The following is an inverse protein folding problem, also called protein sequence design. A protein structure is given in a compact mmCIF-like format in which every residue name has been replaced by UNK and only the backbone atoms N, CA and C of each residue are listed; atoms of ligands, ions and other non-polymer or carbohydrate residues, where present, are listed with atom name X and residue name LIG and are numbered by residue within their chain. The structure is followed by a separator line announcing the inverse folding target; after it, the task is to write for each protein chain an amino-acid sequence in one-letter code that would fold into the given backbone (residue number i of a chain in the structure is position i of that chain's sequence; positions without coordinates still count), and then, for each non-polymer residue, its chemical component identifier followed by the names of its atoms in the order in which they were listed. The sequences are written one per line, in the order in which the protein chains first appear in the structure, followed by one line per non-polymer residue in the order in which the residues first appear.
data_IF_940358077095
#
_entry.id   IF_940358077095
#
_cell.length_a   1.000
_cell.length_b   1.000
_cell.length_c   1.000
_cell.angle_alpha   90.00
_cell.angle_beta   90.00
_cell.angle_gamma   90.00
#
_symmetry.space_group_name_H-M   'P 1'
#
loop_
_entity.id
_entity.type
_entity.pdbx_description
1 polymer ?
#
# COMPACT_ATOMS: atom_id res chain seq x y z
N UNK A 1 -45.12 -58.45 27.56
CA UNK A 1 -43.84 -59.00 26.47
C UNK A 1 -43.25 -57.34 26.52
N UNK A 2 -42.26 -57.39 26.56
CA UNK A 2 -41.01 -56.23 25.84
C UNK A 2 -41.32 -55.65 24.53
N UNK A 3 -41.57 -54.58 24.38
CA UNK A 3 -40.87 -53.82 23.20
C UNK A 3 -40.56 -52.45 23.59
N UNK A 4 -39.65 -52.26 23.72
CA UNK A 4 -38.62 -51.16 24.26
C UNK A 4 -38.28 -50.94 22.28
N UNK A 5 -38.80 -49.79 21.69
CA UNK A 5 -38.64 -49.53 20.26
C UNK A 5 -38.58 -47.91 19.97
N UNK A 6 -37.29 -47.54 19.99
CA UNK A 6 -36.79 -46.29 20.04
C UNK A 6 -37.35 -45.35 18.85
N UNK A 7 -37.58 -43.64 19.85
CA UNK A 7 -38.06 -42.71 19.12
C UNK A 7 -36.72 -42.41 18.99
N UNK A 8 -35.67 -42.49 17.62
CA UNK A 8 -34.41 -42.06 17.56
C UNK A 8 -35.28 -40.13 17.27
N UNK A 9 -34.62 -39.22 17.71
CA UNK A 9 -34.19 -37.80 17.52
C UNK A 9 -33.19 -37.46 16.56
N UNK A 10 -34.13 -37.19 15.36
CA UNK A 10 -33.51 -36.34 14.50
C UNK A 10 -33.73 -35.24 14.59
N UNK A 11 -32.81 -34.66 15.49
CA UNK A 11 -32.07 -33.20 15.13
C UNK A 11 -31.34 -33.02 14.00
N UNK A 12 -31.47 -33.50 12.81
CA UNK A 12 -31.06 -32.53 11.92
C UNK A 12 -29.92 -31.29 11.81
N UNK A 13 -28.92 -30.97 12.88
CA UNK A 13 -28.42 -29.91 12.67
C UNK A 13 -28.11 -29.78 11.04
N UNK A 14 -28.96 -28.34 10.59
CA UNK A 14 -28.95 -27.38 9.59
C UNK A 14 -27.45 -27.15 10.01
N UNK A 15 -26.55 -27.45 9.96
CA UNK A 15 -25.26 -26.36 9.20
C UNK A 15 -25.01 -25.90 8.30
N UNK A 16 -25.75 -24.44 8.30
CA UNK A 16 -25.61 -23.26 7.35
C UNK A 16 -24.26 -23.41 7.34
N UNK A 17 -23.90 -23.79 5.92
CA UNK A 17 -22.47 -23.81 4.74
C UNK A 17 -22.54 -22.32 4.07
N UNK A 18 -22.10 -21.49 5.00
CA UNK A 18 -22.19 -19.83 3.98
C UNK A 18 -20.57 -20.26 3.14
N UNK A 19 -21.04 -21.11 2.19
CA UNK A 19 -19.91 -21.23 1.65
C UNK A 19 -20.10 -20.53 -0.15
N UNK A 20 -19.55 -19.60 -0.38
CA UNK A 20 -19.46 -19.09 -1.09
C UNK A 20 -18.00 -17.57 -1.40
N UNK A 21 -17.81 -17.52 0.07
CA UNK A 21 -16.80 -16.25 -0.13
C UNK A 21 -15.43 -16.80 1.02
N UNK A 22 -14.00 -16.48 -0.15
CA UNK A 22 -13.12 -16.42 0.63
C UNK A 22 -12.29 -15.03 0.49
N UNK A 23 -11.38 -14.46 1.40
CA UNK A 23 -10.48 -13.87 1.18
C UNK A 23 -9.20 -13.90 1.55
N UNK A 24 -8.21 -13.31 1.02
CA UNK A 24 -6.94 -13.56 1.03
C UNK A 24 -6.16 -12.06 1.32
N UNK A 25 -4.72 -12.57 1.52
CA UNK A 25 -3.76 -10.97 2.01
C UNK A 25 -2.39 -11.00 1.91
N UNK A 26 -1.66 -10.42 0.61
CA UNK A 26 -0.43 -10.88 -0.36
C UNK A 26 -0.27 -9.74 -0.50
N UNK A 27 1.31 -9.70 -0.02
CA UNK A 27 2.04 -8.38 -0.22
C UNK A 27 2.18 -8.48 -1.94
N UNK A 28 2.19 -7.16 -2.16
CA UNK A 28 2.47 -6.42 -4.03
C UNK A 28 4.55 -7.21 -3.73
N UNK A 29 4.63 -6.85 -5.33
CA UNK A 29 5.73 -7.68 -5.87
C UNK A 29 6.35 -9.05 -5.51
N UNK A 30 5.25 -10.19 -5.53
CA UNK A 30 5.47 -11.33 -5.05
C UNK A 30 6.07 -11.98 -6.74
N UNK A 31 6.97 -12.67 -6.78
CA UNK A 31 7.31 -13.09 -7.54
C UNK A 31 5.78 -14.20 -8.56
N UNK A 32 6.21 -14.24 -9.84
CA UNK A 32 5.23 -15.18 -11.06
C UNK A 32 5.65 -16.95 -10.17
N UNK A 33 4.26 -17.09 -10.27
CA UNK A 33 4.15 -18.74 -9.66
C UNK A 33 4.51 -18.84 -8.09
N UNK A 34 4.21 -17.45 -7.36
CA UNK A 34 4.07 -17.24 -5.82
C UNK A 34 3.07 -18.02 -5.52
N UNK A 35 1.85 -18.61 -4.47
CA UNK A 35 1.29 -19.30 -3.47
C UNK A 35 0.22 -17.86 -2.94
N UNK A 36 -1.07 -17.67 -3.94
CA UNK A 36 -1.91 -16.27 -2.82
C UNK A 36 -2.70 -17.21 -1.80
N UNK A 37 -3.52 -18.75 -1.94
CA UNK A 37 -3.96 -19.30 -1.07
C UNK A 37 -4.35 -20.76 -2.14
N UNK A 38 -4.75 -21.68 -0.88
CA UNK A 38 -5.05 -23.01 -1.26
C UNK A 38 -7.05 -23.01 -1.32
N UNK A 39 -7.24 -22.54 -2.67
CA UNK A 39 -8.71 -22.52 -3.01
C UNK A 39 -9.76 -23.74 -2.81
N UNK A 40 -8.96 -25.17 -2.57
CA UNK A 40 -9.59 -26.28 -2.92
C UNK A 40 -10.03 -26.78 -1.36
N UNK A 41 -9.01 -26.26 -0.18
CA UNK A 41 -9.07 -26.31 0.91
C UNK A 41 -10.07 -25.53 1.54
N UNK A 42 -9.92 -24.39 1.25
CA UNK A 42 -10.49 -23.14 1.65
C UNK A 42 -11.82 -22.79 1.39
N UNK A 43 -12.28 -23.32 0.19
CA UNK A 43 -13.86 -23.89 -0.27
C UNK A 43 -14.54 -25.06 0.06
N UNK A 44 -13.71 -25.81 0.46
CA UNK A 44 -14.46 -27.71 0.85
C UNK A 44 -14.32 -27.85 -0.40
N UNK A 45 -13.79 -27.99 -1.62
CA UNK A 45 -13.68 -28.46 -3.21
C UNK A 45 -12.55 -29.80 -3.26
N UNK A 46 -12.58 -30.83 -3.93
CA UNK A 46 -12.10 -31.53 -4.48
C UNK A 46 -11.46 -31.13 -5.35
N UNK A 47 -9.66 -31.09 -5.47
CA UNK A 47 -9.08 -30.61 -6.74
C UNK A 47 -9.62 -31.44 -8.23
N UNK A 48 -10.34 -32.64 -7.82
CA UNK A 48 -11.24 -33.17 -8.79
C UNK A 48 -12.28 -32.84 -9.29
N UNK A 49 -12.59 -31.87 -8.40
CA UNK A 49 -14.01 -31.71 -9.13
C UNK A 49 -13.64 -30.22 -9.60
N UNK A 50 -12.83 -29.40 -8.86
CA UNK A 50 -11.88 -28.19 -10.46
C UNK A 50 -11.92 -28.64 -11.41
N UNK A 51 -11.50 -29.75 -11.51
CA UNK A 51 -11.02 -30.38 -13.45
C UNK A 51 -12.27 -30.56 -14.05
N UNK A 52 -13.26 -31.75 -13.36
CA UNK A 52 -14.56 -32.15 -14.13
C UNK A 52 -15.50 -31.44 -14.28
N UNK A 53 -15.00 -30.09 -13.37
CA UNK A 53 -16.35 -29.07 -13.18
C UNK A 53 -15.63 -27.80 -14.19
N UNK A 54 -14.49 -27.80 -14.75
CA UNK A 54 -14.00 -27.06 -15.70
C UNK A 54 -13.92 -25.17 -15.06
N UNK A 55 -13.20 -25.85 -13.68
CA UNK A 55 -13.27 -24.38 -13.01
C UNK A 55 -12.39 -23.74 -13.57
N UNK A 56 -12.93 -22.23 -13.80
CA UNK A 56 -12.76 -21.41 -14.19
C UNK A 56 -12.81 -20.04 -13.14
N UNK A 57 -11.43 -19.09 -13.37
CA UNK A 57 -11.52 -17.14 -12.84
C UNK A 57 -12.47 -17.04 -14.34
N UNK A 58 -13.28 -15.96 -13.42
CA UNK A 58 -14.04 -15.13 -14.13
C UNK A 58 -13.42 -13.66 -13.43
N UNK A 59 -13.21 -12.41 -14.01
CA UNK A 59 -12.78 -11.24 -13.54
C UNK A 59 -13.13 -10.42 -14.93
N UNK A 60 -13.12 -8.91 -14.71
CA UNK A 60 -12.99 -8.14 -15.25
C UNK A 60 -11.73 -8.06 -15.81
N UNK A 61 -10.70 -7.19 -14.79
CA UNK A 61 -8.98 -7.12 -15.35
C UNK A 61 -8.41 -7.74 -14.28
N UNK A 62 -9.09 -8.08 -13.58
CA UNK A 62 -8.07 -8.70 -12.68
C UNK A 62 -7.36 -10.44 -12.85
N UNK A 63 -7.55 -10.93 -14.10
CA UNK A 63 -7.11 -12.05 -14.17
C UNK A 63 -5.77 -12.00 -15.05
N UNK A 64 -5.35 -10.70 -15.20
CA UNK A 64 -3.96 -10.52 -15.69
C UNK A 64 -3.17 -10.68 -14.40
N UNK A 65 -3.33 -10.68 -13.62
CA UNK A 65 -2.87 -10.99 -12.21
C UNK A 65 -2.56 -12.45 -11.77
N UNK A 66 -3.38 -12.95 -11.71
CA UNK A 66 -3.67 -14.10 -10.71
C UNK A 66 -4.22 -15.44 -11.50
N UNK A 67 -3.99 -16.65 -11.81
CA UNK A 67 -4.35 -17.52 -12.18
C UNK A 67 -4.89 -19.16 -11.42
N UNK A 68 -5.35 -19.85 -11.91
CA UNK A 68 -6.16 -20.97 -11.01
C UNK A 68 -4.99 -22.21 -11.53
N UNK A 69 -4.15 -22.66 -10.37
CA UNK A 69 -3.87 -24.20 -10.59
C UNK A 69 -4.79 -25.29 -10.26
N UNK A 70 -5.97 -25.89 -11.42
CA UNK A 70 -6.44 -27.10 -11.23
C UNK A 70 -5.98 -27.91 -10.55
N UNK A 71 -4.50 -28.35 -10.83
CA UNK A 71 -4.12 -29.63 -10.56
C UNK A 71 -3.37 -29.38 -9.15
N UNK A 72 -3.51 -28.27 -8.60
CA UNK A 72 -3.05 -28.41 -7.00
C UNK A 72 -4.23 -27.28 -6.42
N UNK A 73 -5.18 -27.17 -6.78
CA UNK A 73 -6.21 -26.65 -6.14
C UNK A 73 -5.65 -25.07 -5.31
N UNK A 74 -4.71 -24.24 -5.56
CA UNK A 74 -4.25 -22.93 -5.32
C UNK A 74 -4.31 -21.83 -6.32
N UNK A 75 -4.48 -20.76 -5.70
CA UNK A 75 -4.50 -19.49 -6.93
C UNK A 75 -2.68 -19.12 -6.16
N UNK A 76 -2.39 -18.55 -7.95
CA UNK A 76 -1.34 -18.32 -8.28
C UNK A 76 -0.71 -17.19 -8.88
N UNK A 77 0.21 -16.49 -8.21
CA UNK A 77 0.37 -15.29 -9.43
C UNK A 77 0.82 -15.39 -10.29
N UNK A 78 -0.09 -14.93 -11.25
CA UNK A 78 0.49 -15.17 -13.06
C UNK A 78 1.09 -14.02 -13.60
N UNK A 79 1.18 -12.75 -12.90
CA UNK A 79 2.09 -11.53 -13.31
C UNK A 79 2.03 -10.38 -12.00
N UNK A 80 3.74 -10.02 -12.15
CA UNK A 80 4.42 -9.18 -10.99
C UNK A 80 2.63 -8.11 -10.42
N UNK A 81 2.48 -8.21 -9.38
CA UNK A 81 1.42 -7.02 -8.64
C UNK A 81 1.81 -5.57 -8.20
N UNK A 82 1.67 -4.44 -9.29
CA UNK A 82 2.34 -3.57 -8.56
C UNK A 82 1.03 -2.57 -8.02
N UNK A 83 0.94 -2.17 -6.83
CA UNK A 83 0.21 -1.96 -5.62
C UNK A 83 -0.62 -0.23 -6.37
N UNK A 84 1.00 0.50 -6.56
CA UNK A 84 0.84 1.80 -7.35
C UNK A 84 0.41 1.90 -7.97
N UNK A 85 0.37 0.86 -9.48
CA UNK A 85 0.02 0.58 -10.94
C UNK A 85 -1.51 0.44 -10.47
N UNK A 86 -2.19 -0.08 -9.93
CA UNK A 86 -3.00 -0.80 -9.91
C UNK A 86 -4.22 -0.26 -9.03
N UNK A 87 -3.79 0.56 -8.18
CA UNK A 87 -4.72 1.27 -6.86
C UNK A 87 -4.65 2.76 -6.80
N UNK A 88 -3.54 3.05 -6.98
CA UNK A 88 -2.70 4.38 -6.72
C UNK A 88 -2.55 4.55 -5.06
N UNK A 89 -3.68 5.72 -5.09
CA UNK A 89 -3.26 6.16 -2.86
C UNK A 89 -5.05 5.23 -2.57
N UNK A 90 -5.48 4.22 -3.25
CA UNK A 90 -6.95 3.98 -2.68
C UNK A 90 -6.60 2.69 -1.86
N UNK A 91 -7.40 2.90 -0.69
CA UNK A 91 -7.31 2.10 0.08
C UNK A 91 -8.82 1.65 1.11
N UNK A 92 -9.06 0.48 0.90
CA UNK A 92 -7.81 -0.99 0.98
C UNK A 92 -7.90 -1.12 -0.55
N UNK A 93 -6.36 -1.97 -1.63
CA UNK A 93 -7.01 -2.31 -2.43
C UNK A 93 -6.81 -3.81 -2.97
N UNK A 94 -8.09 -4.29 -3.51
CA UNK A 94 -8.15 -5.06 -3.39
C UNK A 94 -8.18 -5.42 -5.22
N UNK A 95 -7.91 -7.26 -5.32
CA UNK A 95 -8.79 -7.75 -6.95
C UNK A 95 -9.78 -8.91 -6.05
N UNK A 96 -10.84 -8.32 -7.26
CA UNK A 96 -12.55 -8.99 -6.98
C UNK A 96 -12.21 -10.15 -7.93
N UNK A 97 -12.49 -11.51 -7.86
CA UNK A 97 -12.36 -12.81 -9.01
C UNK A 97 -13.76 -13.59 -8.68
N UNK A 98 -14.33 -14.20 -9.45
CA UNK A 98 -14.94 -15.41 -9.23
C UNK A 98 -14.64 -16.88 -10.08
N UNK A 99 -14.87 -17.35 -9.32
CA UNK A 99 -14.18 -19.40 -9.50
C UNK A 99 -15.54 -19.76 -10.10
N UNK A 100 -15.66 -20.07 -10.96
CA UNK A 100 -17.12 -20.50 -12.18
C UNK A 100 -17.00 -21.80 -12.01
N UNK A 101 -17.61 -22.66 -11.73
CA UNK A 101 -17.72 -24.85 -11.98
C UNK A 101 -18.99 -24.70 -12.68
N UNK A 102 -18.85 -25.66 -13.64
CA UNK A 102 -19.89 -26.35 -14.34
C UNK A 102 -20.73 -27.51 -14.22
N UNK A 103 -21.72 -27.86 -14.18
CA UNK A 103 -22.23 -29.57 -14.29
C UNK A 103 -21.94 -29.79 -12.91
N UNK A 104 -22.77 -29.52 -11.62
CA UNK A 104 -23.61 -28.56 -11.88
C UNK A 104 -22.99 -27.11 -12.16
N UNK A 105 -23.64 -26.08 -11.86
CA UNK A 105 -23.23 -24.66 -11.31
C UNK A 105 -23.10 -24.53 -10.57
N UNK A 106 -21.89 -23.53 -9.81
CA UNK A 106 -21.14 -23.10 -8.80
C UNK A 106 -20.62 -21.90 -8.95
N UNK A 107 -20.76 -21.04 -8.30
CA UNK A 107 -19.83 -20.03 -8.21
C UNK A 107 -19.30 -19.64 -6.80
N UNK A 108 -18.23 -18.93 -6.58
CA UNK A 108 -17.43 -18.48 -5.52
C UNK A 108 -16.64 -17.08 -5.64
N UNK A 109 -16.77 -16.14 -4.96
CA UNK A 109 -16.14 -15.17 -4.80
C UNK A 109 -14.92 -15.03 -3.62
N UNK A 110 -13.86 -14.87 -4.44
CA UNK A 110 -13.28 -14.70 -3.77
C UNK A 110 -11.62 -12.93 -3.79
N UNK A 111 -12.04 -12.47 -2.86
CA UNK A 111 -11.10 -11.54 -2.78
C UNK A 111 -9.73 -11.51 -2.14
N UNK A 112 -8.77 -10.74 -3.06
CA UNK A 112 -7.36 -10.48 -2.66
C UNK A 112 -7.07 -9.52 -2.41
N UNK A 113 -6.42 -9.17 -1.22
CA UNK A 113 -6.33 -7.74 -0.66
C UNK A 113 -4.48 -7.63 -0.82
N UNK A 114 -4.31 -6.52 -1.73
CA UNK A 114 -2.88 -6.25 -1.99
C UNK A 114 -2.13 -5.61 -0.69
N UNK A 115 -1.27 -6.05 0.14
CA UNK A 115 -0.69 -4.94 1.30
C UNK A 115 0.31 -4.40 0.42
N UNK A 116 0.77 -3.29 0.89
CA UNK A 116 1.55 -2.43 0.42
C UNK A 116 2.85 -2.92 0.74
N UNK A 117 3.76 -2.78 0.18
CA UNK A 117 5.53 -2.65 0.84
C UNK A 117 6.15 -1.43 0.61
N UNK A 118 7.08 -1.56 1.30
CA UNK A 118 8.13 -0.11 0.92
C UNK A 118 9.58 -0.35 -0.19
N UNK A 119 9.04 -0.36 -1.80
CA UNK A 119 10.02 -0.54 -2.83
C UNK A 119 9.96 0.89 -3.50
N UNK A 120 8.78 1.80 -2.82
CA UNK A 120 8.83 3.03 -3.64
C UNK A 120 9.97 3.81 -2.50
N UNK A 121 10.63 4.99 -3.34
CA UNK A 121 11.40 5.87 -2.51
C UNK A 121 11.10 6.97 -2.61
N UNK A 122 11.21 7.84 -1.73
CA UNK A 122 10.40 9.54 -1.63
C UNK A 122 11.42 10.35 -2.60
N UNK A 123 11.07 11.15 -2.86
CA UNK A 123 11.45 12.36 -4.46
C UNK A 123 10.82 13.70 -4.25
N UNK A 124 11.67 14.38 -4.26
CA UNK A 124 11.35 15.84 -4.65
C UNK A 124 10.98 15.82 -5.67
N UNK A 125 10.47 17.03 -6.28
CA UNK A 125 9.96 17.26 -7.83
C UNK A 125 11.04 18.01 -8.54
N UNK A 126 11.98 18.67 -7.40
CA UNK A 126 13.18 19.67 -7.93
C UNK A 126 14.48 19.03 -6.99
N UNK A 127 15.29 18.67 -7.46
CA UNK A 127 16.46 17.98 -6.65
C UNK A 127 17.14 19.27 -6.22
N UNK A 128 16.84 20.39 -6.46
CA UNK A 128 17.55 21.85 -5.56
C UNK A 128 16.40 22.49 -5.65
N UNK A 129 15.68 23.60 -4.67
CA UNK A 129 15.32 24.50 -4.70
C UNK A 129 16.02 25.90 -4.09
N UNK A 130 15.87 26.59 -4.81
CA UNK A 130 16.83 27.91 -4.53
C UNK A 130 15.52 28.99 -3.57
N UNK A 131 16.15 29.83 -2.67
CA UNK A 131 15.19 30.98 -1.78
C UNK A 131 15.93 32.10 -1.87
N UNK A 132 15.11 33.07 -2.27
CA UNK A 132 16.01 34.50 -2.10
C UNK A 132 15.78 35.17 -0.69
N UNK A 133 16.61 35.15 0.13
CA UNK A 133 16.11 35.44 1.78
C UNK A 133 16.83 36.96 2.12
N UNK A 134 16.09 37.86 2.58
CA UNK A 134 16.31 38.93 3.28
C UNK A 134 16.97 38.96 4.07
N UNK A 135 18.36 39.40 4.41
CA UNK A 135 19.02 39.81 5.46
C UNK A 135 18.49 40.01 7.19
N UNK A 136 17.14 41.06 6.50
CA UNK A 136 16.54 42.43 7.14
C UNK A 136 15.35 40.65 7.52
N UNK A 137 15.22 39.65 7.35
CA UNK A 137 14.25 38.67 7.27
C UNK A 137 14.03 38.17 8.98
N UNK A 138 13.09 38.75 9.43
CA UNK A 138 12.84 38.80 11.28
C UNK A 138 13.06 37.11 11.44
N UNK A 139 13.55 36.71 12.80
CA UNK A 139 13.39 35.16 13.35
C UNK A 139 12.05 35.07 13.43
N UNK A 140 12.03 33.48 12.90
CA UNK A 140 10.65 32.70 12.73
C UNK A 140 10.00 33.51 11.43
N UNK A 141 10.65 34.31 10.89
CA UNK A 141 10.04 33.60 9.32
C UNK A 141 10.21 32.89 8.16
N UNK A 142 8.85 32.73 7.87
CA UNK A 142 8.43 31.05 7.06
C UNK A 142 8.93 30.75 5.45
N UNK A 143 9.22 29.86 5.48
CA UNK A 143 9.54 29.47 3.63
C UNK A 143 8.93 27.95 3.51
N UNK A 144 7.97 27.94 2.77
CA UNK A 144 7.49 26.58 1.70
C UNK A 144 8.27 26.28 1.43
N UNK A 145 8.44 24.69 1.85
CA UNK A 145 9.06 24.34 1.25
C UNK A 145 8.19 23.24 0.72
N UNK A 146 9.13 22.32 -0.75
CA UNK A 146 8.13 21.54 -1.26
C UNK A 146 8.04 19.99 -0.50
N UNK A 147 7.45 19.56 -0.68
CA UNK A 147 6.51 18.53 -0.20
C UNK A 147 7.44 17.41 -1.16
N UNK A 148 7.50 16.25 -0.46
CA UNK A 148 8.44 14.91 -1.13
C UNK A 148 7.00 14.26 -1.38
N UNK A 149 7.07 13.67 -2.49
CA UNK A 149 6.04 12.39 -3.07
C UNK A 149 6.62 11.31 -2.83
N UNK A 150 6.01 10.16 -2.71
CA UNK A 150 5.98 9.09 -2.34
C UNK A 150 5.03 8.08 -2.77
N UNK A 151 5.06 7.93 -3.21
CA UNK A 151 3.89 6.89 -4.15
C UNK A 151 3.12 5.37 -2.58
N UNK A 152 3.87 5.01 -1.89
CA UNK A 152 3.68 3.88 -1.09
C UNK A 152 2.94 4.87 0.01
N UNK A 153 1.91 3.81 0.46
CA UNK A 153 1.20 4.31 1.40
C UNK A 153 1.41 4.04 2.71
N UNK A 154 -0.02 4.82 3.67
CA UNK A 154 0.27 4.32 5.40
C UNK A 154 2.24 4.77 6.00
N UNK A 155 2.28 3.42 6.52
CA UNK A 155 3.53 2.99 7.50
C UNK A 155 5.08 3.11 6.45
N UNK A 156 4.90 3.13 4.84
CA UNK A 156 5.51 2.99 3.77
C UNK A 156 6.41 4.50 3.44
N UNK A 157 5.49 5.27 3.49
CA UNK A 157 5.25 6.36 2.75
C UNK A 157 5.82 7.88 3.71
N UNK A 158 6.23 9.08 2.99
CA UNK A 158 7.02 9.68 4.12
C UNK A 158 6.90 10.43 5.63
N UNK A 159 7.56 9.82 6.50
CA UNK A 159 7.12 10.03 8.15
C UNK A 159 7.79 11.35 8.10
N UNK A 160 9.10 11.38 7.86
CA UNK A 160 9.93 12.33 8.88
C UNK A 160 10.90 13.36 7.97
N UNK A 161 10.70 14.72 8.10
CA UNK A 161 11.67 15.76 7.51
C UNK A 161 12.73 16.33 8.49
N UNK A 162 13.89 16.11 8.07
CA UNK A 162 15.32 16.52 8.57
C UNK A 162 15.56 17.82 8.02
N UNK A 163 16.85 18.52 8.58
CA UNK A 163 17.54 19.50 8.37
C UNK A 163 18.74 19.42 8.55
N UNK A 164 19.29 20.02 7.81
CA UNK A 164 21.24 20.26 7.82
C UNK A 164 21.80 21.42 7.29
N UNK A 165 22.42 22.26 7.62
CA UNK A 165 22.43 22.47 9.00
C UNK A 165 21.73 23.19 9.53
N UNK A 166 21.37 23.33 10.95
CA UNK A 166 20.11 23.91 11.94
C UNK A 166 20.59 25.05 12.71
N UNK A 167 21.94 25.79 12.03
CA UNK A 167 21.90 26.77 12.85
C UNK A 167 21.16 28.23 12.79
N UNK A 168 21.11 28.04 11.15
CA UNK A 168 20.36 29.11 10.89
C UNK A 168 18.86 29.15 10.60
N UNK A 169 18.15 28.15 10.37
CA UNK A 169 17.08 27.35 10.34
C UNK A 169 16.87 25.97 11.03
N UNK A 170 15.55 26.06 11.26
CA UNK A 170 14.71 25.07 11.64
C UNK A 170 13.66 24.66 11.07
N UNK A 171 13.04 23.51 11.17
CA UNK A 171 12.02 22.85 10.44
C UNK A 171 10.80 22.90 11.31
N UNK A 172 9.45 23.02 10.37
CA UNK A 172 8.45 23.01 11.10
C UNK A 172 7.81 22.30 10.09
N UNK A 173 7.00 21.01 10.47
CA UNK A 173 6.35 20.01 10.26
C UNK A 173 4.77 19.75 10.66
N UNK A 174 3.56 19.77 10.00
CA UNK A 174 2.19 20.29 10.16
C UNK A 174 2.01 18.85 9.35
N UNK A 175 1.04 18.47 10.23
CA UNK A 175 0.05 17.37 9.92
C UNK A 175 -1.19 18.03 9.20
N UNK A 176 -1.85 18.15 7.65
CA UNK A 176 -2.88 18.47 7.23
C UNK A 176 -3.94 17.40 7.57
N UNK A 177 -5.33 17.75 7.30
CA UNK A 177 -6.58 17.22 8.06
C UNK A 177 -7.00 15.77 6.32
N UNK A 178 -5.79 15.77 5.54
CA UNK A 178 -5.53 15.35 4.32
C UNK A 178 -4.88 14.20 4.88
N UNK A 179 -4.32 14.06 5.79
CA UNK A 179 -3.24 13.00 5.61
C UNK A 179 -1.45 13.55 5.08
N UNK A 180 -1.69 15.29 4.96
CA UNK A 180 -0.45 15.22 3.94
C UNK A 180 0.58 16.14 5.06
N UNK A 181 2.11 16.52 4.67
CA UNK A 181 2.44 17.61 5.59
C UNK A 181 2.61 18.74 5.10
N UNK A 182 2.44 19.39 5.43
CA UNK A 182 2.79 21.14 5.21
C UNK A 182 4.34 21.03 5.55
N UNK A 183 5.53 21.32 4.96
CA UNK A 183 6.94 21.54 5.47
C UNK A 183 7.50 23.23 5.62
N UNK A 184 7.26 23.78 6.74
CA UNK A 184 8.30 25.06 6.41
C UNK A 184 9.47 25.18 7.32
N UNK A 185 10.35 25.84 6.66
CA UNK A 185 11.25 26.46 7.35
C UNK A 185 11.30 27.80 7.61
N UNK A 186 12.30 27.72 9.15
CA UNK A 186 11.98 28.81 10.15
C UNK A 186 13.70 29.53 10.29
N UNK A 187 13.12 30.63 10.09
CA UNK A 187 14.26 31.81 10.30
C UNK A 187 14.95 31.83 11.59
N UNK A 188 16.25 31.14 11.62
CA UNK A 188 16.39 31.11 13.09
C UNK A 188 16.77 32.45 13.91
N UNK A 189 17.16 32.44 15.23
CA UNK A 189 17.61 33.91 16.00
C UNK A 189 18.99 34.52 15.39
N UNK A 190 19.77 33.85 14.69
CA UNK A 190 21.18 34.50 14.02
C UNK A 190 20.52 34.97 12.77
N UNK A 191 20.64 36.62 12.66
CA UNK A 191 20.96 36.86 11.67
C UNK A 191 21.73 36.35 10.47
N UNK A 192 21.27 36.02 9.10
CA UNK A 192 22.54 35.13 8.56
C UNK A 192 24.05 36.38 7.38
N UNK A 193 25.10 35.81 8.35
CA UNK A 193 26.23 36.39 8.07
C UNK A 193 26.73 36.25 6.70
N UNK A 194 26.26 35.05 5.85
CA UNK A 194 27.45 34.77 4.89
C UNK A 194 26.70 34.43 3.54
N UNK A 195 26.62 35.14 2.26
CA UNK A 195 25.75 34.88 0.97
C UNK A 195 26.49 33.52 0.33
N UNK A 196 25.17 32.94 0.46
CA UNK A 196 25.06 31.35 -0.46
C UNK A 196 25.21 30.46 0.78
N UNK A 197 24.29 30.22 1.57
CA UNK A 197 23.95 28.51 2.21
C UNK A 197 23.31 28.22 1.57
N UNK A 198 23.83 26.83 1.47
CA UNK A 198 23.40 25.55 1.09
C UNK A 198 23.26 24.29 1.98
N UNK A 199 22.01 24.44 2.08
CA UNK A 199 20.96 23.74 3.42
C UNK A 199 20.47 22.24 2.59
N UNK A 200 21.05 21.57 3.30
CA UNK A 200 20.12 19.71 3.15
C UNK A 200 18.92 19.83 4.09
N UNK A 201 18.20 19.40 2.61
CA UNK A 201 16.78 18.49 3.73
C UNK A 201 16.67 17.24 3.60
N UNK A 202 16.81 16.20 4.73
CA UNK A 202 16.69 15.02 4.45
C UNK A 202 15.27 14.39 4.96
N UNK A 203 15.13 13.62 4.03
CA UNK A 203 13.77 12.38 4.29
C UNK A 203 14.00 11.43 4.97
N UNK A 204 13.61 10.62 6.16
CA UNK A 204 13.23 9.33 6.44
C UNK A 204 11.83 8.81 5.91
N UNK A 205 12.01 7.57 5.15
CA UNK A 205 10.79 6.67 5.30
C UNK A 205 11.43 5.55 5.95
N UNK A 206 10.37 4.62 6.06
CA UNK A 206 10.89 2.92 6.95
C UNK A 206 11.92 2.97 6.22
N UNK A 207 12.36 2.55 5.07
CA UNK A 207 14.03 2.10 4.71
C UNK A 207 14.89 3.10 4.14
N UNK A 208 14.41 4.23 3.48
CA UNK A 208 15.53 5.13 2.57
C UNK A 208 15.63 6.61 3.05
N UNK A 209 16.94 6.94 2.95
CA UNK A 209 16.59 9.02 3.17
C UNK A 209 17.04 9.46 1.54
N UNK A 210 16.11 10.20 1.33
CA UNK A 210 16.87 11.40 0.46
C UNK A 210 17.24 12.67 0.27
N UNK A 211 18.61 13.02 -0.29
CA UNK A 211 18.90 14.61 -0.18
C UNK A 211 18.34 15.79 -0.33
N UNK A 212 17.82 16.61 -0.36
CA UNK A 212 17.51 17.57 -1.41
C UNK A 212 18.17 18.87 -0.86
N UNK A 213 18.72 19.72 -1.61
CA UNK A 213 19.93 20.64 -1.65
C UNK A 213 18.82 22.17 -1.50
N UNK A 214 19.38 23.12 -0.79
CA UNK A 214 18.55 24.49 -1.15
C UNK A 214 19.95 25.45 -1.04
N UNK A 215 19.84 26.41 -2.01
CA UNK A 215 20.48 27.48 -2.23
C UNK A 215 19.88 28.32 -2.06
N UNK A 216 20.35 29.39 -0.47
CA UNK A 216 19.66 30.34 0.23
C UNK A 216 20.35 31.94 -0.55
N UNK A 217 20.14 32.56 -1.33
CA UNK A 217 21.06 33.54 -1.91
C UNK A 217 20.30 35.26 -1.03
N UNK A 218 21.16 35.74 -0.54
CA UNK A 218 20.93 37.13 0.30
C UNK A 218 21.00 38.09 -0.89
N UNK A 219 19.65 38.83 -1.19
CA UNK A 219 19.69 40.22 -1.39
C UNK A 219 19.59 41.12 -0.59
N UNK A 220 20.90 41.79 -0.58
CA UNK A 220 20.90 43.04 -0.15
C UNK A 220 20.11 44.43 -1.03
N UNK A 221 19.18 44.74 0.17
CA UNK A 221 18.37 45.61 -0.28
C UNK A 221 18.97 47.31 0.57
#
# INVERSE_FOLDING_TARGET
MNWKGLLIWMWGEMVFKALGQVSYSIPEEMPKGSVVGNIARDLGLDVKRLKSGKARIFTGDSAEYVELSRERGVLLVKERIDRESLCRQTTPCALHLQIILENPMELFRITIEITDINDNSPSFKNEEKRFEISESAVAGSKFVLEKAVDSDIGRNGVKNYSLKPTDNFALKVENQADGNKKVEMLQGPRPQQNPGIRLSVKLRTASASLKFSCLGWLQLC
#
